data_IF_236186158273
#
_entry.id   IF_236186158273
#
_cell.length_a   1.000
_cell.length_b   1.000
_cell.length_c   1.000
_cell.angle_alpha   90.00
_cell.angle_beta   90.00
_cell.angle_gamma   90.00
#
_symmetry.space_group_name_H-M   'P 1'
#
loop_
_entity.id
_entity.type
_entity.pdbx_description
1 polymer ?
#
# COMPACT_ATOMS: atom_id res chain seq x y z
N UNK A 1 -13.40 4.41 34.41
CA UNK A 1 -14.86 5.36 35.01
C UNK A 1 -15.53 5.72 33.85
N UNK A 2 -15.07 6.42 32.39
CA UNK A 2 -15.82 6.72 31.39
C UNK A 2 -16.28 5.49 30.66
N UNK A 3 -16.00 4.57 30.87
CA UNK A 3 -16.84 3.31 30.28
C UNK A 3 -18.47 3.58 31.25
N UNK A 4 -18.17 3.27 32.22
CA UNK A 4 -19.39 4.02 32.93
C UNK A 4 -20.39 5.01 32.85
N UNK A 5 -19.68 6.27 32.79
CA UNK A 5 -19.92 7.52 32.01
C UNK A 5 -20.95 7.32 30.40
N UNK A 6 -20.15 6.39 29.68
CA UNK A 6 -21.10 6.54 28.17
C UNK A 6 -22.29 5.94 28.59
N UNK A 7 -22.09 4.42 29.25
CA UNK A 7 -23.03 3.51 29.80
C UNK A 7 -24.19 3.75 30.07
N UNK A 8 -24.16 5.28 31.12
CA UNK A 8 -25.09 6.03 31.20
C UNK A 8 -25.75 7.35 30.53
N UNK A 9 -24.82 7.53 29.45
CA UNK A 9 -25.46 8.05 28.37
C UNK A 9 -26.19 7.45 27.96
N UNK A 10 -26.15 6.37 26.95
CA UNK A 10 -26.71 5.24 26.37
C UNK A 10 -27.89 5.10 27.68
N UNK A 11 -27.80 4.67 28.72
CA UNK A 11 -29.10 4.91 29.50
C UNK A 11 -30.62 5.60 29.68
N UNK A 12 -29.55 7.02 29.22
CA UNK A 12 -30.35 8.22 28.97
C UNK A 12 -30.94 8.48 27.94
N UNK A 13 -30.47 7.87 26.77
CA UNK A 13 -30.90 8.04 25.60
C UNK A 13 -32.16 6.80 25.85
N UNK A 14 -31.89 5.29 26.05
CA UNK A 14 -32.38 4.64 26.28
C UNK A 14 -34.32 4.58 27.04
N UNK A 15 -34.06 5.42 27.88
CA UNK A 15 -34.90 6.01 28.70
C UNK A 15 -36.14 6.93 27.94
N UNK A 16 -35.54 7.62 27.75
CA UNK A 16 -36.43 8.53 26.40
C UNK A 16 -37.01 7.82 24.96
N UNK A 17 -36.68 6.53 25.09
CA UNK A 17 -37.31 6.24 23.58
C UNK A 17 -38.10 4.90 24.41
N UNK A 18 -39.23 5.20 23.75
CA UNK A 18 -40.87 4.04 23.82
C UNK A 18 -40.08 2.48 23.14
N UNK A 19 -40.38 1.51 23.87
CA UNK A 19 -39.84 0.19 23.49
C UNK A 19 -41.11 0.12 21.95
N UNK A 20 -40.69 -0.70 21.06
CA UNK A 20 -41.63 -1.08 20.43
C UNK A 20 -42.46 -1.90 21.02
N UNK A 21 -43.85 -1.68 20.56
CA UNK A 21 -44.68 -2.32 21.04
C UNK A 21 -45.45 -3.82 20.89
N UNK A 22 -44.65 -4.12 19.87
CA UNK A 22 -45.02 -5.46 19.64
C UNK A 22 -43.29 -6.94 20.16
N UNK A 23 -42.58 -5.88 20.11
CA UNK A 23 -40.92 -6.89 20.50
C UNK A 23 -41.14 -5.89 21.62
N UNK A 24 -41.25 -5.06 22.15
CA UNK A 24 -41.17 -4.86 24.03
C UNK A 24 -39.33 -4.47 23.43
N UNK A 25 -38.54 -4.10 22.91
CA UNK A 25 -37.33 -3.56 22.54
C UNK A 25 -37.13 -2.40 22.40
N UNK A 26 -36.27 -2.23 22.57
CA UNK A 26 -35.57 -0.91 21.45
C UNK A 26 -34.82 -1.56 20.16
N UNK A 27 -35.05 -1.10 19.25
CA UNK A 27 -34.27 -1.44 18.14
C UNK A 27 -33.52 -0.20 17.70
N UNK A 28 -32.32 -1.07 17.50
CA UNK A 28 -31.09 0.28 16.87
C UNK A 28 -31.26 1.88 15.91
N UNK A 29 -32.64 1.34 15.12
CA UNK A 29 -32.75 2.22 14.30
C UNK A 29 -33.88 3.51 15.23
N UNK A 30 -34.39 3.01 16.02
CA UNK A 30 -35.00 4.06 17.09
C UNK A 30 -34.11 4.78 17.37
N UNK A 31 -32.80 3.88 17.88
CA UNK A 31 -31.33 4.80 18.38
C UNK A 31 -31.00 5.74 17.90
N UNK A 32 -30.69 5.21 16.29
CA UNK A 32 -30.33 6.50 15.62
C UNK A 32 -31.25 7.31 15.21
N UNK A 33 -32.35 7.34 14.93
CA UNK A 33 -33.29 7.88 14.43
C UNK A 33 -33.32 9.03 15.38
N UNK A 34 -33.27 9.21 16.73
CA UNK A 34 -33.05 9.76 18.17
C UNK A 34 -31.54 10.53 18.36
N UNK A 35 -30.91 10.00 18.08
CA UNK A 35 -29.74 10.52 18.12
C UNK A 35 -29.23 11.60 17.05
N UNK A 36 -30.11 11.28 15.69
CA UNK A 36 -30.17 12.56 14.67
C UNK A 36 -31.11 13.51 15.09
N UNK A 37 -32.43 13.45 15.31
CA UNK A 37 -33.53 14.31 15.64
C UNK A 37 -33.24 14.97 17.08
N UNK A 38 -32.55 14.30 17.61
CA UNK A 38 -32.30 15.39 19.20
C UNK A 38 -31.23 15.57 19.63
N UNK A 39 -30.33 16.25 18.64
CA UNK A 39 -28.56 16.87 18.65
C UNK A 39 -28.15 17.64 20.20
N UNK A 40 -29.38 18.25 20.84
CA UNK A 40 -29.74 19.30 21.52
C UNK A 40 -29.45 18.29 23.43
N UNK A 41 -30.34 16.85 23.02
CA UNK A 41 -30.56 16.55 24.12
C UNK A 41 -29.34 16.31 24.80
N UNK A 42 -29.16 16.55 26.37
CA UNK A 42 -27.48 16.32 27.33
C UNK A 42 -26.66 15.12 27.41
N UNK A 43 -27.75 13.64 26.80
CA UNK A 43 -27.03 13.01 26.95
C UNK A 43 -26.95 12.28 25.94
N UNK A 44 -27.26 12.81 24.57
CA UNK A 44 -27.14 12.92 23.21
C UNK A 44 -25.91 13.26 22.69
N UNK A 45 -25.20 14.61 23.50
CA UNK A 45 -24.05 15.35 23.63
C UNK A 45 -23.32 15.14 24.37
N UNK A 46 -23.41 14.54 25.26
CA UNK A 46 -22.75 13.73 26.55
C UNK A 46 -22.15 12.31 25.70
N UNK A 47 -22.49 11.39 24.96
CA UNK A 47 -22.69 9.90 24.47
C UNK A 47 -21.35 10.36 23.38
N UNK A 48 -21.81 11.36 22.21
CA UNK A 48 -20.61 11.77 21.13
C UNK A 48 -19.60 12.66 21.74
N UNK A 49 -19.53 13.21 22.98
CA UNK A 49 -18.23 13.68 23.89
C UNK A 49 -17.04 13.14 24.15
N UNK A 50 -18.27 11.54 24.75
CA UNK A 50 -17.06 10.35 25.33
C UNK A 50 -16.68 9.52 24.20
N UNK A 51 -17.61 9.21 23.09
CA UNK A 51 -17.07 8.01 22.07
C UNK A 51 -15.99 8.48 21.05
N UNK A 52 -16.31 10.15 21.25
CA UNK A 52 -14.73 11.04 20.44
C UNK A 52 -13.36 11.13 21.04
N UNK A 53 -13.50 10.81 22.50
CA UNK A 53 -12.30 10.69 23.73
C UNK A 53 -12.26 9.02 23.73
N UNK A 54 -12.73 8.50 23.27
CA UNK A 54 -12.59 6.53 23.03
C UNK A 54 -12.16 6.43 22.10
N UNK A 55 -12.37 6.79 20.84
CA UNK A 55 -11.76 6.70 19.37
C UNK A 55 -10.15 6.93 20.07
N UNK A 56 -9.92 8.56 19.81
CA UNK A 56 -8.60 8.68 19.89
C UNK A 56 -7.72 8.08 20.79
N UNK A 57 -8.04 7.30 21.97
CA UNK A 57 -7.40 7.00 22.83
C UNK A 57 -6.95 5.23 22.41
N UNK A 58 -8.36 4.57 21.90
CA UNK A 58 -7.88 3.25 21.53
C UNK A 58 -7.14 3.54 20.01
N UNK A 59 -6.98 4.29 19.65
CA UNK A 59 -5.91 4.83 18.45
C UNK A 59 -4.47 5.49 19.37
N UNK A 60 -4.56 5.87 20.70
CA UNK A 60 -3.17 5.87 21.28
C UNK A 60 -2.59 4.41 21.86
N UNK A 61 -3.72 3.46 22.27
CA UNK A 61 -3.22 1.99 22.85
C UNK A 61 -2.74 1.41 22.04
N UNK A 62 -3.54 1.39 20.47
CA UNK A 62 -2.62 0.63 19.41
C UNK A 62 -1.49 1.11 19.31
N UNK A 63 -1.21 2.59 18.75
CA UNK A 63 0.08 3.24 18.56
C UNK A 63 1.70 2.85 20.11
N UNK A 64 0.74 2.18 20.93
CA UNK A 64 1.40 2.30 22.51
C UNK A 64 1.62 0.56 22.64
N UNK A 65 1.24 0.30 22.16
CA UNK A 65 1.34 -1.32 22.60
C UNK A 65 2.24 -2.45 21.35
N UNK A 66 3.56 -1.95 21.99
CA UNK A 66 4.79 -2.79 20.97
C UNK A 66 5.29 -4.03 21.54
N UNK A 67 3.69 -4.97 21.71
CA UNK A 67 3.65 -6.57 22.37
C UNK A 67 2.81 -7.39 21.36
N UNK A 68 3.41 -7.41 19.88
CA UNK A 68 2.80 -8.71 19.20
C UNK A 68 3.46 -10.19 19.59
N UNK A 69 3.16 -11.13 20.11
CA UNK A 69 3.80 -12.55 20.13
C UNK A 69 3.43 -12.65 18.48
N UNK A 70 4.72 -12.79 18.58
CA UNK A 70 4.94 -13.60 17.03
C UNK A 70 4.51 -15.45 17.21
N UNK A 71 3.00 -15.14 16.67
CA UNK A 71 2.48 -16.78 16.80
C UNK A 71 2.33 -17.31 15.18
N UNK A 72 2.45 -18.62 14.71
CA UNK A 72 2.17 -18.81 13.38
C UNK A 72 0.62 -19.29 12.94
N UNK A 73 0.23 -18.57 12.32
CA UNK A 73 -0.77 -19.40 11.38
C UNK A 73 -0.25 -19.53 10.00
N UNK A 74 -0.18 -20.47 9.89
CA UNK A 74 0.26 -20.89 8.33
C UNK A 74 -0.86 -22.00 8.21
N UNK A 75 -1.91 -21.17 7.58
CA UNK A 75 -2.73 -22.18 6.35
C UNK A 75 -2.01 -22.74 5.70
N UNK A 76 -2.47 -23.82 5.23
CA UNK A 76 -2.18 -24.99 3.51
C UNK A 76 -2.73 -23.96 2.76
N UNK A 77 -1.77 -23.45 2.04
CA UNK A 77 -2.46 -22.95 0.46
C UNK A 77 -1.86 -23.59 -0.28
N UNK A 78 -3.17 -24.31 -0.82
CA UNK A 78 -3.73 -25.17 -1.87
C UNK A 78 -2.44 -24.82 -3.14
N UNK A 79 -2.11 -25.88 -3.61
CA UNK A 79 -0.33 -25.71 -4.55
C UNK A 79 -1.36 -25.65 -5.75
N UNK A 80 -2.06 -25.15 -6.50
CA UNK A 80 -2.56 -24.71 -8.39
C UNK A 80 -1.36 -24.78 -8.74
N UNK A 81 -1.20 -26.13 -9.55
CA UNK A 81 -0.72 -25.83 -11.07
C UNK A 81 -1.13 -24.73 -12.06
N UNK A 82 -0.34 -23.52 -11.95
CA UNK A 82 -0.66 -22.47 -13.06
C UNK A 82 -0.82 -23.15 -14.73
N UNK A 83 -2.06 -22.94 -14.95
CA UNK A 83 -2.01 -23.42 -16.34
C UNK A 83 -1.48 -22.30 -17.35
N UNK A 84 -0.58 -22.98 -18.46
CA UNK A 84 0.44 -22.51 -19.21
C UNK A 84 -0.58 -21.52 -20.46
N UNK A 85 -1.01 -20.45 -20.15
CA UNK A 85 -2.16 -19.97 -21.34
C UNK A 85 -1.85 -18.06 -20.91
N UNK A 86 -2.37 -17.45 -21.77
CA UNK A 86 -2.32 -15.77 -21.38
C UNK A 86 -3.04 -15.95 -20.11
N UNK A 87 -2.87 -14.59 -19.62
CA UNK A 87 -3.27 -14.14 -18.08
C UNK A 87 -4.86 -13.84 -18.34
N UNK A 88 -5.34 -14.82 -17.51
CA UNK A 88 -6.93 -14.86 -17.40
C UNK A 88 -7.18 -14.54 -16.36
N UNK A 89 -8.04 -13.19 -15.98
CA UNK A 89 -8.61 -12.63 -14.96
C UNK A 89 -8.94 -14.00 -13.78
N UNK A 90 -8.33 -13.81 -12.66
CA UNK A 90 -9.24 -14.26 -11.36
C UNK A 90 -10.02 -13.87 -10.90
N UNK A 91 -11.38 -14.69 -10.41
CA UNK A 91 -12.63 -14.00 -9.65
C UNK A 91 -12.98 -14.80 -8.48
N UNK A 92 -12.92 -14.32 -7.17
CA UNK A 92 -13.00 -14.77 -5.71
C UNK A 92 -14.25 -14.54 -5.56
N UNK A 93 -14.97 -15.13 -4.67
CA UNK A 93 -16.48 -15.47 -4.58
C UNK A 93 -15.96 -15.91 -3.01
N UNK A 94 -17.06 -14.97 -2.00
CA UNK A 94 -16.53 -15.16 -0.58
C UNK A 94 -17.98 -15.47 0.23
N UNK A 95 -17.95 -16.21 1.29
CA UNK A 95 -19.18 -16.43 1.91
C UNK A 95 -19.00 -16.13 2.99
N UNK A 96 -19.14 -14.53 3.54
CA UNK A 96 -19.33 -14.31 4.90
C UNK A 96 -20.35 -14.63 6.23
N UNK A 97 -20.00 -14.62 6.53
CA UNK A 97 -21.52 -14.68 8.17
C UNK A 97 -21.76 -13.10 8.65
N UNK A 98 -22.69 -12.35 8.85
CA UNK A 98 -22.87 -11.80 9.10
C UNK A 98 -23.16 -11.82 10.84
N UNK A 99 -22.58 -11.28 11.52
CA UNK A 99 -22.67 -11.81 13.29
C UNK A 99 -24.00 -10.87 13.94
N UNK A 100 -25.18 -10.33 13.25
CA UNK A 100 -25.64 -9.11 13.29
C UNK A 100 -25.28 -7.80 13.16
N UNK A 101 -26.41 -6.68 13.64
CA UNK A 101 -25.73 -5.35 12.82
C UNK A 101 -24.62 -5.10 14.20
N UNK A 102 -23.75 -3.92 13.11
CA UNK A 102 -22.70 -3.50 13.80
C UNK A 102 -21.79 -4.32 14.07
N UNK A 103 -20.89 -5.44 13.60
CA UNK A 103 -19.92 -6.13 13.80
C UNK A 103 -19.35 -5.70 12.59
N UNK A 104 -17.66 -4.50 12.66
CA UNK A 104 -17.21 -4.04 11.43
C UNK A 104 -17.12 -5.70 10.74
N UNK A 105 -16.91 -6.01 9.45
CA UNK A 105 -16.42 -6.72 8.63
C UNK A 105 -15.29 -6.30 8.94
N UNK A 106 -14.39 -6.77 9.49
CA UNK A 106 -13.15 -7.02 9.64
C UNK A 106 -12.09 -7.88 8.77
N UNK A 107 -12.25 -7.47 7.36
CA UNK A 107 -11.15 -7.13 6.31
C UNK A 107 -11.10 -9.32 6.21
N UNK A 108 -12.23 -10.42 6.39
CA UNK A 108 -12.08 -11.00 5.58
C UNK A 108 -11.77 -12.56 6.56
N UNK A 109 -11.92 -12.04 7.99
CA UNK A 109 -11.79 -13.13 8.97
C UNK A 109 -13.31 -13.41 9.52
N UNK A 110 -14.59 -13.09 8.91
CA UNK A 110 -15.77 -13.64 9.26
C UNK A 110 -16.08 -14.90 7.66
N UNK A 111 -15.22 -15.00 7.21
CA UNK A 111 -15.65 -15.47 5.68
C UNK A 111 -15.89 -17.21 6.15
N UNK A 112 -16.99 -17.82 6.04
CA UNK A 112 -17.44 -19.49 5.85
C UNK A 112 -16.38 -20.49 5.39
N UNK A 113 -16.50 -19.79 3.95
CA UNK A 113 -15.76 -20.20 2.49
C UNK A 113 -15.17 -19.57 1.84
N UNK A 114 -13.82 -19.78 0.70
CA UNK A 114 -13.78 -18.59 -0.04
C UNK A 114 -13.27 -19.82 -1.58
N UNK A 115 -13.50 -19.20 -2.70
CA UNK A 115 -12.99 -19.86 -3.48
C UNK A 115 -12.94 -18.85 -4.94
N UNK A 116 -11.23 -19.35 -5.31
CA UNK A 116 -10.78 -18.64 -6.63
C UNK A 116 -11.04 -19.33 -7.86
N UNK A 117 -11.64 -18.27 -8.65
CA UNK A 117 -12.04 -19.00 -9.75
C UNK A 117 -11.33 -18.54 -11.29
N UNK A 118 -11.18 -19.10 -11.89
CA UNK A 118 -9.99 -18.47 -12.94
C UNK A 118 -11.41 -17.88 -14.38
N UNK A 119 -11.65 -16.42 -14.62
CA UNK A 119 -12.74 -15.84 -15.31
C UNK A 119 -13.56 -15.86 -14.91
N UNK A 120 -14.59 -15.65 -14.99
CA UNK A 120 -16.02 -15.07 -14.74
C UNK A 120 -16.74 -16.59 -14.10
N UNK A 121 -17.42 -16.80 -13.15
CA UNK A 121 -18.15 -18.23 -13.13
C UNK A 121 -19.03 -18.50 -13.62
N UNK A 122 -19.19 -19.59 -13.92
CA UNK A 122 -20.48 -20.12 -14.57
C UNK A 122 -21.89 -20.31 -12.86
N UNK A 123 -23.16 -20.40 -13.68
CA UNK A 123 -24.20 -20.47 -12.72
C UNK A 123 -24.15 -21.58 -12.11
N UNK A 124 -23.82 -22.66 -12.57
CA UNK A 124 -23.30 -24.02 -11.60
C UNK A 124 -22.14 -23.97 -10.96
N UNK A 125 -20.82 -23.40 -11.22
CA UNK A 125 -19.75 -23.13 -10.42
C UNK A 125 -20.55 -22.21 -8.85
N UNK A 126 -21.07 -21.28 -9.38
CA UNK A 126 -21.97 -20.31 -8.11
C UNK A 126 -22.67 -21.63 -7.81
N UNK A 127 -23.46 -22.30 -7.71
CA UNK A 127 -24.20 -23.17 -6.99
C UNK A 127 -23.42 -24.33 -6.60
N UNK A 128 -22.32 -25.01 -6.90
CA UNK A 128 -21.94 -25.29 -6.08
C UNK A 128 -20.99 -25.35 -5.19
N UNK A 129 -20.04 -23.57 -5.08
CA UNK A 129 -20.12 -22.96 -3.98
C UNK A 129 -20.65 -22.77 -2.73
N UNK A 130 -21.73 -22.44 -3.18
CA UNK A 130 -23.20 -22.22 -2.31
C UNK A 130 -23.43 -23.23 -1.35
N UNK A 131 -23.45 -24.29 -2.19
CA UNK A 131 -23.52 -26.22 -1.61
C UNK A 131 -22.20 -26.06 -0.39
N UNK A 132 -20.72 -25.90 -1.35
CA UNK A 132 -19.65 -26.13 -0.51
C UNK A 132 -19.65 -25.31 1.03
N UNK A 133 -20.32 -23.71 0.48
CA UNK A 133 -20.62 -23.13 2.18
C UNK A 133 -21.41 -23.32 3.22
N UNK A 134 -22.33 -24.30 2.63
CA UNK A 134 -23.58 -25.05 3.74
C UNK A 134 -23.20 -26.78 4.04
N UNK A 135 -22.21 -27.00 3.40
CA UNK A 135 -22.04 -28.49 3.63
C UNK A 135 -21.07 -28.68 4.83
N UNK A 136 -19.58 -27.96 3.87
CA UNK A 136 -18.10 -28.03 4.11
C UNK A 136 -17.88 -26.52 4.37
N UNK A 137 -18.33 -25.69 5.32
CA UNK A 137 -17.46 -24.46 6.09
C UNK A 137 -16.06 -24.73 6.32
N UNK A 138 -15.41 -23.60 6.45
CA UNK A 138 -14.14 -23.24 6.80
C UNK A 138 -14.05 -23.86 8.23
N UNK A 139 -13.22 -24.48 9.21
CA UNK A 139 -13.00 -24.87 10.77
C UNK A 139 -13.53 -24.05 11.30
N UNK A 140 -13.76 -24.33 12.12
CA UNK A 140 -15.18 -23.07 13.45
C UNK A 140 -16.57 -23.06 13.33
N UNK A 141 -16.40 -23.29 11.76
CA UNK A 141 -18.05 -23.37 11.83
C UNK A 141 -19.00 -24.33 11.30
N UNK A 142 -20.23 -25.03 12.18
CA UNK A 142 -21.20 -25.84 11.63
C UNK A 142 -21.34 -26.07 10.04
N UNK A 143 -21.51 -27.16 9.90
CA UNK A 143 -22.40 -27.00 8.30
C UNK A 143 -23.57 -26.71 8.59
N UNK A 144 -24.59 -25.20 7.79
CA UNK A 144 -26.07 -25.00 8.34
C UNK A 144 -26.29 -24.26 6.70
N UNK A 145 -27.80 -24.69 6.64
CA UNK A 145 -28.30 -23.38 5.79
C UNK A 145 -28.32 -22.03 6.36
N UNK A 146 -27.87 -21.06 5.70
CA UNK A 146 -28.45 -19.83 5.64
C UNK A 146 -29.77 -18.99 5.99
N UNK A 147 -30.10 -18.39 7.06
CA UNK A 147 -31.57 -17.42 7.08
C UNK A 147 -31.58 -16.41 5.22
N UNK A 148 -30.21 -16.11 5.43
CA UNK A 148 -30.21 -15.19 4.33
C UNK A 148 -29.12 -15.20 3.24
N UNK A 149 -29.23 -15.16 2.21
CA UNK A 149 -28.24 -15.42 1.30
C UNK A 149 -28.35 -13.49 0.59
N UNK A 150 -27.34 -13.21 0.04
CA UNK A 150 -26.96 -11.83 -0.47
C UNK A 150 -25.61 -12.36 -1.42
N UNK A 151 -26.59 -11.61 -2.57
CA UNK A 151 -25.09 -11.89 -3.92
C UNK A 151 -24.72 -10.47 -4.19
N UNK A 152 -23.70 -10.67 -4.36
CA UNK A 152 -23.10 -9.22 -4.76
C UNK A 152 -23.42 -8.87 -6.51
N UNK A 153 -23.94 -7.59 -7.18
CA UNK A 153 -24.51 -7.28 -8.01
C UNK A 153 -23.88 -7.87 -9.30
N UNK A 154 -22.40 -8.42 -9.42
CA UNK A 154 -21.33 -8.41 -10.43
C UNK A 154 -22.03 -10.47 -10.88
N UNK A 155 -23.01 -10.49 -9.81
CA UNK A 155 -23.33 -12.05 -10.18
C UNK A 155 -25.23 -11.54 -10.60
N UNK A 156 -25.93 -10.58 -10.85
CA UNK A 156 -26.97 -10.27 -11.08
C UNK A 156 -27.57 -11.16 -12.48
N UNK A 157 -26.28 -11.03 -13.23
CA UNK A 157 -26.47 -12.19 -14.67
C UNK A 157 -26.87 -13.32 -14.64
N UNK A 158 -26.33 -13.94 -13.29
CA UNK A 158 -26.56 -15.14 -12.87
C UNK A 158 -28.36 -15.35 -12.09
N UNK A 159 -29.08 -14.76 -12.25
CA UNK A 159 -29.90 -14.51 -11.07
C UNK A 159 -31.08 -15.78 -11.37
N UNK A 160 -31.83 -15.55 -12.69
CA UNK A 160 -32.20 -16.45 -13.51
C UNK A 160 -31.91 -17.41 -13.64
N UNK A 161 -30.90 -18.06 -13.64
CA UNK A 161 -30.40 -19.50 -13.67
C UNK A 161 -30.08 -19.87 -12.46
N UNK A 162 -29.56 -19.38 -11.22
CA UNK A 162 -29.24 -19.91 -9.82
C UNK A 162 -31.19 -20.19 -9.12
N UNK A 163 -32.39 -19.27 -9.88
CA UNK A 163 -33.16 -18.93 -8.84
C UNK A 163 -34.06 -20.72 -9.27
N UNK A 164 -33.70 -22.07 -9.43
CA UNK A 164 -34.44 -22.83 -9.33
C UNK A 164 -33.53 -23.62 -8.00
N UNK A 165 -32.36 -23.63 -8.09
CA UNK A 165 -31.77 -24.16 -7.02
C UNK A 165 -32.35 -23.66 -5.01
N UNK A 166 -32.20 -22.07 -5.60
CA UNK A 166 -32.72 -20.88 -4.70
C UNK A 166 -34.04 -21.28 -3.71
N UNK A 167 -34.77 -21.52 -4.60
CA UNK A 167 -36.39 -21.59 -4.24
C UNK A 167 -36.28 -23.35 -3.75
N UNK A 168 -35.21 -24.21 -3.64
CA UNK A 168 -35.71 -25.25 -2.78
C UNK A 168 -35.22 -24.79 -1.80
N UNK A 169 -34.47 -24.17 -1.37
CA UNK A 169 -34.05 -23.68 -0.06
C UNK A 169 -34.73 -22.88 1.25
N UNK A 170 -35.15 -23.03 2.24
CA UNK A 170 -35.92 -22.39 3.36
C UNK A 170 -35.05 -20.93 3.83
N UNK A 171 -34.20 -20.47 2.81
CA UNK A 171 -33.66 -19.44 3.01
C UNK A 171 -34.33 -18.08 2.16
N UNK A 172 -34.35 -16.60 3.07
CA UNK A 172 -34.14 -15.79 1.98
C UNK A 172 -33.17 -15.23 0.87
N UNK A 173 -33.23 -14.72 -0.17
CA UNK A 173 -32.22 -14.30 -0.77
C UNK A 173 -32.82 -12.88 -1.89
N UNK A 174 -31.17 -12.64 -1.88
CA UNK A 174 -31.37 -11.31 -2.44
C UNK A 174 -30.03 -10.76 -3.26
N UNK A 175 -30.00 -10.57 -4.63
CA UNK A 175 -29.34 -9.74 -5.69
C UNK A 175 -29.29 -8.44 -4.95
N UNK A 176 -27.90 -8.00 -4.63
CA UNK A 176 -27.65 -6.28 -4.59
C UNK A 176 -28.21 -5.30 -5.56
N UNK A 177 -29.07 -4.75 -5.43
CA UNK A 177 -29.44 -3.71 -5.70
C UNK A 177 -28.47 -3.25 -6.67
N UNK A 178 -28.50 -2.28 -7.82
CA UNK A 178 -27.61 -1.23 -8.39
C UNK A 178 -27.65 -0.43 -7.60
N UNK A 179 -28.30 0.58 -6.74
CA UNK A 179 -27.74 1.54 -6.26
C UNK A 179 -27.34 1.74 -4.77
N UNK A 180 -27.75 0.00 -4.14
CA UNK A 180 -27.05 -0.42 -3.39
C UNK A 180 -25.45 -0.20 -2.90
N UNK A 181 -25.07 -1.20 -4.77
CA UNK A 181 -23.79 -1.18 -4.87
C UNK A 181 -22.94 -0.06 -5.29
N UNK A 182 -23.67 0.58 -5.85
CA UNK A 182 -23.39 2.20 -5.91
C UNK A 182 -23.37 3.22 -4.84
N UNK A 183 -23.93 3.14 -3.72
CA UNK A 183 -23.83 3.34 -1.97
C UNK A 183 -22.47 3.07 -1.02
N UNK A 184 -22.28 1.28 -1.36
CA UNK A 184 -20.73 0.49 -1.13
C UNK A 184 -19.90 1.22 -1.98
N UNK A 185 -19.81 1.04 -3.32
CA UNK A 185 -18.74 1.92 -3.87
C UNK A 185 -18.28 3.71 -3.48
N UNK A 186 -19.08 3.67 -3.35
CA UNK A 186 -19.08 5.39 -2.54
C UNK A 186 -18.42 5.30 -1.04
N UNK A 187 -19.26 4.59 -0.22
CA UNK A 187 -18.68 4.38 0.98
C UNK A 187 -17.24 3.83 1.47
N UNK A 188 -17.14 2.79 0.90
CA UNK A 188 -16.13 1.87 0.49
C UNK A 188 -14.91 2.75 0.08
N UNK A 189 -15.40 3.48 -0.81
CA UNK A 189 -13.89 4.33 -1.79
C UNK A 189 -14.03 5.38 -0.65
N UNK A 190 -14.55 6.13 -0.12
CA UNK A 190 -14.15 7.16 1.20
C UNK A 190 -13.83 6.62 2.08
N UNK A 191 -14.13 5.35 2.80
CA UNK A 191 -13.50 4.44 3.96
C UNK A 191 -11.96 3.97 3.50
N UNK A 192 -11.81 3.53 2.13
CA UNK A 192 -10.54 3.14 1.48
C UNK A 192 -9.57 4.29 1.29
N UNK A 193 -10.30 5.73 0.61
CA UNK A 193 -9.39 7.04 0.78
C UNK A 193 -8.92 7.24 2.16
N UNK A 194 -9.88 7.20 3.13
CA UNK A 194 -9.22 7.61 4.61
C UNK A 194 -7.80 6.37 5.06
N UNK A 195 -8.24 5.15 4.51
CA UNK A 195 -7.60 4.42 5.41
C UNK A 195 -6.03 3.91 4.30
N UNK A 196 -5.83 4.51 2.76
CA UNK A 196 -4.88 4.75 2.32
C UNK A 196 -3.87 5.80 2.99
N UNK A 197 -4.31 7.17 2.84
CA UNK A 197 -4.41 8.08 4.01
C UNK A 197 -3.45 8.28 5.04
N UNK A 198 -4.09 7.25 5.86
CA UNK A 198 -3.69 6.81 7.42
C UNK A 198 -2.13 5.95 7.41
N UNK A 199 -2.39 4.90 5.89
CA UNK A 199 -1.21 4.06 5.78
C UNK A 199 0.01 4.81 5.10
N UNK A 200 -0.40 5.92 4.43
CA UNK A 200 0.54 6.88 4.28
C UNK A 200 1.28 7.83 4.94
N UNK A 201 0.75 7.98 6.07
CA UNK A 201 1.30 9.02 6.79
C UNK A 201 1.93 8.50 8.22
N UNK A 202 1.59 7.07 8.35
CA UNK A 202 2.40 6.05 9.43
C UNK A 202 4.08 6.01 8.59
N UNK A 203 3.92 5.44 7.45
CA UNK A 203 4.64 5.10 6.75
C UNK A 203 5.50 5.74 6.23
N UNK A 204 5.34 7.06 6.26
CA UNK A 204 5.81 8.87 6.23
C UNK A 204 6.68 8.79 7.72
N UNK A 205 5.70 8.74 8.52
CA UNK A 205 6.20 9.01 10.10
C UNK A 205 7.51 7.30 10.34
N UNK A 206 6.95 6.40 10.47
CA UNK A 206 8.13 5.33 10.11
C UNK A 206 9.62 5.39 9.56
N UNK A 207 9.37 6.42 8.24
CA UNK A 207 10.77 6.65 7.36
C UNK A 207 11.40 7.88 7.84
N UNK A 208 10.98 8.99 8.63
CA UNK A 208 11.54 10.24 9.50
C UNK A 208 11.84 9.38 10.36
N UNK A 209 11.25 8.64 11.30
CA UNK A 209 12.54 8.17 12.13
C UNK A 209 13.91 7.49 11.54
N UNK A 210 13.85 6.60 10.91
CA UNK A 210 14.60 5.96 10.25
C UNK A 210 15.81 7.79 9.90
N UNK A 211 15.17 8.71 9.06
CA UNK A 211 15.84 9.75 9.16
C UNK A 211 16.71 10.69 10.35
N UNK A 212 16.49 10.12 11.29
CA UNK A 212 17.05 10.58 12.64
C UNK A 212 17.64 9.76 12.81
N UNK A 213 17.73 8.09 12.68
CA UNK A 213 18.33 7.45 13.07
C UNK A 213 19.99 7.53 12.19
N UNK A 214 19.44 7.55 11.06
CA UNK A 214 20.66 7.99 10.26
C UNK A 214 21.39 9.18 10.31
N UNK A 215 20.88 9.95 10.47
CA UNK A 215 21.55 11.22 11.03
C UNK A 215 22.45 11.09 11.85
N UNK A 216 21.54 10.40 13.13
CA UNK A 216 23.14 9.97 14.20
C UNK A 216 23.83 8.98 14.21
N UNK A 217 24.04 8.30 12.73
CA UNK A 217 24.90 7.43 12.46
C UNK A 217 24.58 6.06 13.25
N UNK A 218 23.10 5.91 13.50
CA UNK A 218 23.06 4.52 13.43
C UNK A 218 22.14 3.85 12.65
N UNK A 219 22.94 3.41 11.62
CA UNK A 219 22.79 2.29 10.50
C UNK A 219 22.00 1.12 10.58
N UNK A 220 21.92 0.49 11.78
CA UNK A 220 20.94 -0.60 12.14
C UNK A 220 19.65 -0.15 12.61
N UNK A 221 19.64 0.53 13.33
CA UNK A 221 18.03 1.21 13.45
C UNK A 221 17.55 1.67 11.86
N UNK A 222 18.32 2.79 11.66
CA UNK A 222 17.98 3.55 10.46
C UNK A 222 17.38 2.17 9.26
N UNK A 223 18.13 1.15 9.17
CA UNK A 223 17.82 0.25 8.02
C UNK A 223 16.34 -0.54 8.14
N UNK A 224 16.32 -1.13 9.93
CA UNK A 224 15.01 -1.97 9.94
C UNK A 224 13.52 -0.85 10.00
N UNK A 225 13.99 0.48 10.32
CA UNK A 225 13.11 1.61 10.19
C UNK A 225 12.34 2.05 9.19
N UNK A 226 13.64 1.89 7.78
CA UNK A 226 12.97 2.04 6.55
C UNK A 226 12.88 0.77 6.05
N UNK A 227 13.13 -0.25 6.16
CA UNK A 227 12.30 -2.07 5.95
C UNK A 227 11.14 -2.10 6.74
N UNK A 228 10.79 -1.41 7.43
CA UNK A 228 9.25 -1.59 8.07
C UNK A 228 8.11 -0.55 7.61
N UNK A 229 9.12 0.57 7.30
CA UNK A 229 7.57 1.77 5.97
C UNK A 229 8.04 1.20 4.71
N UNK A 230 8.87 0.35 4.03
CA UNK A 230 8.43 -0.36 2.92
C UNK A 230 7.81 -1.12 3.16
N UNK A 231 7.26 -2.25 4.21
CA UNK A 231 6.39 -3.17 4.64
C UNK A 231 5.54 -2.79 4.65
N UNK A 232 5.29 -1.78 5.33
CA UNK A 232 3.80 -0.66 5.57
C UNK A 232 3.15 0.04 3.97
N UNK A 233 4.29 -0.19 3.09
CA UNK A 233 3.87 0.76 1.42
C UNK A 233 3.39 -0.32 0.71
N UNK A 234 4.36 -1.58 1.47
CA UNK A 234 4.30 -2.87 -0.17
C UNK A 234 2.86 -3.36 0.46
N UNK A 235 2.09 -3.51 1.81
CA UNK A 235 0.95 -4.31 2.36
C UNK A 235 -0.43 -3.24 1.55
N UNK A 236 0.26 -1.97 1.38
CA UNK A 236 -0.53 -0.77 1.20
C UNK A 236 -1.46 -1.04 -0.40
N UNK A 237 0.26 -1.55 -1.37
CA UNK A 237 -0.23 -1.47 -2.59
C UNK A 237 -0.50 -2.97 -2.92
N UNK A 238 -0.19 -3.85 -2.17
CA UNK A 238 -1.14 -5.08 -2.82
C UNK A 238 -2.87 -5.20 -2.44
N UNK A 239 -3.08 -4.74 -1.20
CA UNK A 239 -4.18 -4.29 -0.85
C UNK A 239 -5.23 -3.79 -1.96
N UNK A 240 -4.93 -3.06 -3.23
CA UNK A 240 -5.55 -2.50 -4.08
C UNK A 240 -6.51 -1.58 -3.69
N UNK A 241 -6.17 -0.63 -2.35
CA UNK A 241 -7.11 0.15 -1.95
C UNK A 241 -7.36 1.19 -2.87
N UNK A 242 -6.96 1.48 -3.80
CA UNK A 242 -7.03 2.94 -4.80
C UNK A 242 -7.47 1.84 -6.13
N UNK A 243 -8.59 2.36 -6.37
CA UNK A 243 -8.92 2.26 -8.21
C UNK A 243 -7.97 3.69 -8.71
N UNK A 244 -7.41 4.31 -8.38
CA UNK A 244 -7.00 5.69 -8.90
C UNK A 244 -5.67 5.58 -9.14
N UNK A 245 -5.35 5.84 -10.46
CA UNK A 245 -3.76 5.54 -10.76
C UNK A 245 -2.60 6.95 -9.69
N UNK A 246 -3.54 7.56 -9.40
CA UNK A 246 -2.99 8.94 -8.81
C UNK A 246 -1.48 8.11 -7.12
N UNK A 247 -3.05 7.60 -6.37
CA UNK A 247 -2.60 6.85 -4.92
C UNK A 247 -1.68 6.26 -5.05
N UNK A 248 -2.01 5.10 -6.61
CA UNK A 248 -0.57 4.42 -6.98
C UNK A 248 0.45 4.82 -6.57
N UNK A 249 0.64 5.84 -8.08
CA UNK A 249 1.96 6.70 -8.17
C UNK A 249 2.53 7.16 -6.85
N UNK A 250 1.82 7.78 -5.50
CA UNK A 250 1.91 8.60 -4.63
C UNK A 250 2.76 7.34 -3.70
N UNK A 251 2.08 6.30 -3.49
CA UNK A 251 2.38 4.98 -3.05
C UNK A 251 3.91 4.27 -3.51
N UNK A 252 4.04 4.60 -4.68
CA UNK A 252 5.08 4.45 -5.33
C UNK A 252 6.80 5.28 -5.28
N UNK A 253 5.74 6.08 -5.24
CA UNK A 253 7.25 7.37 -5.17
C UNK A 253 7.65 6.98 -3.86
N UNK A 254 6.58 7.15 -2.44
CA UNK A 254 7.41 7.02 -1.46
C UNK A 254 8.12 5.72 -1.39
N UNK A 255 7.62 4.40 -1.51
CA UNK A 255 8.49 2.99 -1.61
C UNK A 255 10.34 3.40 -2.52
N UNK A 256 9.93 4.18 -3.60
CA UNK A 256 11.17 4.66 -3.97
C UNK A 256 11.76 5.35 -2.78
N UNK A 257 11.51 5.97 -2.27
CA UNK A 257 12.05 6.84 -1.65
C UNK A 257 12.71 5.99 -0.22
N UNK A 258 11.90 5.21 0.18
CA UNK A 258 12.19 4.54 1.58
C UNK A 258 13.18 3.76 1.01
N UNK A 259 13.11 2.78 -0.39
CA UNK A 259 13.89 1.58 -1.01
C UNK A 259 15.71 2.75 -1.21
N UNK A 260 15.67 3.76 -1.57
CA UNK A 260 16.76 4.54 -1.78
C UNK A 260 17.52 4.93 -0.01
N UNK A 261 16.57 5.10 0.81
CA UNK A 261 17.17 5.68 2.12
C UNK A 261 17.87 4.30 2.88
N UNK A 262 17.29 3.20 2.84
CA UNK A 262 17.69 1.88 2.88
C UNK A 262 18.97 1.60 1.89
N UNK A 263 19.04 1.92 1.04
CA UNK A 263 20.55 1.56 0.05
C UNK A 263 21.55 2.93 0.47
N UNK A 264 21.26 4.16 1.12
CA UNK A 264 22.20 5.29 2.18
C UNK A 264 22.70 5.20 2.81
N UNK A 265 21.51 4.16 3.63
CA UNK A 265 22.01 3.45 5.07
C UNK A 265 22.56 2.50 5.27
N UNK A 266 22.68 1.38 4.56
CA UNK A 266 23.64 0.37 4.11
C UNK A 266 24.81 0.37 3.58
N UNK A 267 25.17 1.65 2.84
CA UNK A 267 26.46 2.55 2.20
C UNK A 267 27.05 3.07 3.54
N UNK A 268 26.27 3.74 4.81
CA UNK A 268 26.69 4.39 5.62
C UNK A 268 27.78 3.54 6.28
N UNK A 269 29.35 4.44 6.48
CA UNK A 269 30.67 3.81 7.50
C UNK A 269 30.41 4.21 8.81
N UNK A 270 30.78 2.62 9.26
CA UNK A 270 30.48 3.11 10.60
C UNK A 270 32.16 2.87 11.10
N UNK A 271 32.82 3.28 11.91
CA UNK A 271 34.07 2.61 12.60
C UNK A 271 34.08 1.42 13.29
N UNK A 272 34.69 0.51 12.59
CA UNK A 272 34.61 -0.93 13.27
C UNK A 272 33.49 -1.84 12.61
N UNK A 273 32.74 -1.75 11.75
CA UNK A 273 31.87 -2.29 10.90
C UNK A 273 31.85 -1.90 9.36
N UNK A 274 31.94 -3.26 8.82
CA UNK A 274 31.95 -3.44 7.13
C UNK A 274 30.61 -2.70 6.89
N UNK A 275 30.45 -2.06 5.54
CA UNK A 275 29.13 -1.42 5.11
C UNK A 275 28.51 -3.15 4.19
N UNK A 276 27.04 -3.37 3.80
CA UNK A 276 26.41 -4.21 3.31
C UNK A 276 26.23 -3.41 1.89
N UNK A 277 27.11 -3.58 0.86
CA UNK A 277 27.15 -2.95 -0.37
C UNK A 277 26.16 -3.79 -1.05
N UNK A 278 26.43 -4.68 -1.17
CA UNK A 278 25.02 -5.79 -1.94
C UNK A 278 23.92 -5.71 -1.70
N UNK A 279 23.49 -5.58 -0.55
CA UNK A 279 22.61 -5.00 -0.11
C UNK A 279 21.87 -3.39 -0.49
N UNK A 280 23.09 -2.90 -0.02
CA UNK A 280 22.83 -1.51 -0.53
C UNK A 280 22.44 -0.97 -2.31
N UNK A 281 23.10 -2.16 -3.10
CA UNK A 281 22.78 -2.14 -4.87
C UNK A 281 21.13 -2.70 -4.97
N UNK A 282 21.17 -3.90 -3.80
CA UNK A 282 19.32 -4.52 -4.31
C UNK A 282 18.63 -3.29 -3.99
N UNK A 283 18.78 -2.58 -3.06
CA UNK A 283 17.95 -1.75 -2.23
C UNK A 283 17.51 -0.78 -3.28
N UNK A 284 18.60 0.01 -4.01
CA UNK A 284 18.67 0.60 -4.96
C UNK A 284 18.02 0.49 -6.24
N UNK A 285 17.87 -0.59 -6.46
CA UNK A 285 17.58 -0.89 -7.75
C UNK A 285 15.88 -1.25 -7.53
N UNK A 286 15.65 -1.75 -6.29
CA UNK A 286 14.27 -1.84 -6.16
C UNK A 286 13.57 -0.30 -5.82
N UNK A 287 14.42 0.89 -6.10
CA UNK A 287 13.95 2.14 -5.81
C UNK A 287 13.55 2.46 -7.07
N UNK A 288 14.42 2.42 -8.26
CA UNK A 288 14.09 2.73 -9.90
C UNK A 288 13.18 1.51 -10.37
N UNK A 289 12.81 0.24 -9.55
CA UNK A 289 11.74 -0.23 -9.87
C UNK A 289 10.66 0.32 -9.64
N UNK A 290 10.19 0.81 -8.33
CA UNK A 290 9.55 1.48 -8.01
C UNK A 290 9.18 2.44 -8.38
N UNK A 291 9.84 3.64 -8.67
CA UNK A 291 9.87 4.64 -9.41
C UNK A 291 10.53 5.05 -10.17
N UNK A 292 10.99 4.25 -11.86
CA UNK A 292 11.90 4.86 -12.67
C UNK A 292 12.42 6.25 -12.77
N UNK A 293 11.51 7.17 -12.35
CA UNK A 293 11.69 8.43 -12.38
C UNK A 293 13.09 9.42 -11.31
N UNK A 294 12.21 8.31 -10.44
CA UNK A 294 13.10 8.60 -8.67
C UNK A 294 14.93 8.70 -9.15
N UNK A 295 15.71 10.07 -9.56
CA UNK A 295 16.61 10.40 -9.62
C UNK A 295 17.81 9.69 -8.23
N UNK A 296 17.63 9.57 -7.47
CA UNK A 296 18.60 9.05 -6.09
C UNK A 296 18.39 7.81 -5.99
N UNK A 297 17.57 7.32 -7.00
CA UNK A 297 17.82 5.76 -6.79
C UNK A 297 19.26 5.18 -7.55
N UNK A 298 19.34 5.80 -8.88
CA UNK A 298 20.06 5.78 -9.97
C UNK A 298 21.19 6.40 -9.17
N UNK A 299 21.66 7.12 -8.36
CA UNK A 299 22.72 7.94 -7.63
C UNK A 299 23.45 6.77 -6.58
N UNK A 300 22.36 6.24 -5.94
CA UNK A 300 22.65 5.16 -5.08
C UNK A 300 23.09 3.71 -5.43
N UNK A 301 22.41 3.32 -6.92
CA UNK A 301 22.97 2.07 -6.96
C UNK A 301 24.12 2.57 -8.12
N UNK A 302 24.52 3.53 -8.39
CA UNK A 302 26.10 4.02 -9.20
C UNK A 302 27.40 3.51 -7.79
N UNK A 303 26.46 4.84 -6.64
CA UNK A 303 27.56 4.84 -5.52
C UNK A 303 27.76 3.30 -5.04
N UNK A 304 27.00 2.48 -4.95
CA UNK A 304 26.70 1.19 -4.70
C UNK A 304 28.06 0.30 -5.39
N UNK A 305 28.04 0.34 -6.99
CA UNK A 305 28.67 -0.19 -7.61
C UNK A 305 30.38 0.61 -7.76
N UNK A 306 30.41 1.80 -7.16
CA UNK A 306 31.50 2.71 -7.00
C UNK A 306 32.34 1.69 -5.79
N UNK A 307 31.38 1.56 -4.82
CA UNK A 307 32.27 1.41 -3.36
C UNK A 307 32.63 -0.77 -4.06
N UNK A 308 31.19 -0.89 -4.72
CA UNK A 308 31.98 -2.62 -5.28
C UNK A 308 33.26 -2.68 -5.70
N UNK A 309 33.82 -1.32 -6.21
CA UNK A 309 34.98 -1.26 -7.45
C UNK A 309 34.18 -1.60 -8.88
N UNK A 310 33.74 -1.46 -9.13
CA UNK A 310 32.70 -1.99 -10.33
C UNK A 310 32.71 -0.30 -11.37
N UNK A 311 33.22 0.38 -11.75
CA UNK A 311 33.81 1.82 -12.04
C UNK A 311 32.68 1.62 -13.39
N UNK A 312 32.06 0.86 -14.28
CA UNK A 312 31.41 1.02 -15.28
C UNK A 312 29.77 0.71 -15.24
N UNK A 313 29.65 -0.28 -14.56
CA UNK A 313 28.53 -0.68 -14.30
C UNK A 313 27.84 0.95 -13.19
N UNK A 314 28.95 1.64 -12.30
CA UNK A 314 28.41 2.74 -11.45
C UNK A 314 27.86 3.91 -12.40
N UNK A 315 29.07 4.03 -14.07
CA UNK A 315 28.48 5.00 -14.94
C UNK A 315 27.23 4.80 -15.97
N UNK A 316 27.33 3.30 -15.80
CA UNK A 316 25.93 3.11 -16.68
C UNK A 316 24.80 3.46 -15.95
N UNK A 317 24.86 3.10 -14.80
CA UNK A 317 23.63 3.54 -13.76
C UNK A 317 22.93 4.91 -14.09
N UNK A 318 23.88 5.81 -14.10
CA UNK A 318 23.52 7.15 -14.26
C UNK A 318 23.40 7.45 -15.47
N UNK A 319 23.90 7.44 -16.30
CA UNK A 319 23.25 7.21 -18.05
C UNK A 319 22.13 6.52 -17.79
N UNK A 320 21.77 5.53 -17.81
CA UNK A 320 20.46 4.84 -17.56
C UNK A 320 19.42 6.04 -17.09
N UNK A 321 19.96 6.63 -16.01
CA UNK A 321 18.95 7.44 -15.43
C UNK A 321 18.72 8.71 -16.40
N UNK A 322 19.50 9.67 -16.66
CA UNK A 322 19.74 10.56 -17.71
C UNK A 322 19.58 10.24 -19.48
N UNK A 323 19.28 9.05 -19.61
CA UNK A 323 18.24 8.37 -20.63
C UNK A 323 16.99 8.41 -20.53
N UNK A 324 16.31 8.68 -19.10
CA UNK A 324 14.53 8.51 -19.05
C UNK A 324 14.29 9.95 -19.34
N UNK A 325 13.08 9.78 -19.96
CA UNK A 325 12.56 11.11 -20.31
C UNK A 325 12.59 12.35 -19.24
N UNK A 326 11.93 11.59 -18.06
CA UNK A 326 11.52 12.65 -17.32
C UNK A 326 12.87 13.34 -16.03
N UNK A 327 14.22 12.37 -16.42
CA UNK A 327 15.45 13.05 -15.42
C UNK A 327 16.48 13.02 -16.95
N UNK A 328 16.29 13.41 -18.11
CA UNK A 328 17.24 13.54 -18.77
C UNK A 328 17.96 15.02 -18.85
N UNK A 329 17.22 16.03 -17.88
CA UNK A 329 17.81 16.97 -17.61
C UNK A 329 17.97 17.52 -15.84
N UNK A 330 18.03 16.11 -15.45
CA UNK A 330 18.60 16.42 -13.91
C UNK A 330 19.95 16.13 -13.83
N UNK A 331 20.57 17.78 -13.35
CA UNK A 331 21.93 17.87 -13.08
C UNK A 331 22.38 17.31 -12.22
N UNK A 332 21.70 17.05 -11.03
CA UNK A 332 22.51 15.96 -9.99
C UNK A 332 23.00 14.62 -10.33
N UNK A 333 22.06 14.24 -11.15
CA UNK A 333 22.77 13.06 -12.21
C UNK A 333 23.94 12.74 -13.17
N UNK A 334 23.90 14.23 -14.09
CA UNK A 334 24.94 14.39 -15.18
C UNK A 334 26.22 15.08 -13.99
N UNK A 335 25.65 15.73 -12.81
CA UNK A 335 27.45 16.15 -12.12
C UNK A 335 27.67 15.00 -11.43
N UNK A 336 27.16 14.29 -10.85
CA UNK A 336 27.57 12.76 -10.72
C UNK A 336 28.53 12.03 -11.63
N UNK A 337 27.44 11.90 -12.95
CA UNK A 337 28.53 11.11 -14.03
C UNK A 337 30.00 11.87 -14.31
N UNK A 338 29.82 12.93 -14.40
CA UNK A 338 30.71 14.20 -14.61
C UNK A 338 32.28 13.87 -13.62
N UNK A 339 31.18 13.53 -12.51
CA UNK A 339 32.84 13.31 -10.99
C UNK A 339 33.20 12.26 -11.45
N UNK A 340 32.11 11.09 -11.59
CA UNK A 340 32.91 9.45 -12.03
C UNK A 340 33.54 9.28 -13.61
N UNK A 341 33.15 10.16 -14.13
CA UNK A 341 34.66 10.21 -15.73
C UNK A 341 35.78 10.80 -15.39
N UNK A 342 35.80 12.09 -14.07
CA UNK A 342 36.77 12.37 -14.11
C UNK A 342 37.66 11.94 -12.89
N UNK A 343 36.99 11.00 -12.25
CA UNK A 343 37.66 10.29 -10.60
C UNK A 343 37.68 11.16 -9.84
N UNK A 344 36.89 11.97 -9.81
CA UNK A 344 36.42 12.94 -8.94
C UNK A 344 36.85 14.16 -9.13
N UNK A 345 37.63 14.49 -10.22
CA UNK A 345 38.54 15.89 -10.15
C UNK A 345 37.68 16.76 -10.96
N UNK A 346 36.26 16.49 -11.52
CA UNK A 346 35.38 17.51 -12.05
C UNK A 346 35.91 17.46 -13.60
N UNK A 347 35.60 18.42 -14.23
CA UNK A 347 36.06 18.88 -15.68
C UNK A 347 37.17 19.00 -15.64
N UNK A 348 38.16 19.16 -16.75
CA UNK A 348 39.42 19.75 -16.90
C UNK A 348 39.31 20.90 -17.14
N UNK A 349 39.75 21.79 -16.25
CA UNK A 349 40.16 23.25 -16.95
C UNK A 349 40.66 24.03 -17.60
N UNK A 350 41.81 23.33 -18.41
CA UNK A 350 42.60 23.55 -19.38
C UNK A 350 41.42 23.01 -20.47
N UNK A 351 41.61 24.07 -21.70
CA UNK A 351 41.17 23.57 -22.98
C UNK A 351 41.54 22.58 -23.62
N UNK A 352 42.92 22.18 -23.78
CA UNK A 352 43.56 21.20 -24.36
C UNK A 352 42.86 19.51 -23.62
N UNK A 353 43.12 19.73 -22.50
CA UNK A 353 42.49 18.10 -21.68
C UNK A 353 41.26 18.43 -21.62
N UNK A 354 40.49 19.29 -21.26
CA UNK A 354 38.68 19.45 -21.66
C UNK A 354 38.48 18.51 -22.91
N UNK A 355 39.17 19.03 -24.10
CA UNK A 355 38.96 18.19 -25.50
C UNK A 355 39.28 17.05 -25.09
N UNK A 356 40.33 16.68 -24.77
CA UNK A 356 40.79 15.18 -25.02
C UNK A 356 40.11 14.30 -24.02
N UNK A 357 39.15 14.85 -22.87
CA UNK A 357 39.01 14.08 -22.18
C UNK A 357 37.20 14.16 -22.94
N UNK A 358 36.65 14.88 -23.42
CA UNK A 358 35.25 15.31 -24.19
C UNK A 358 35.02 14.11 -25.06
N UNK A 359 36.27 14.35 -25.77
CA UNK A 359 36.18 13.54 -26.94
C UNK A 359 36.36 11.47 -26.26
N UNK A 360 37.20 11.51 -25.32
CA UNK A 360 36.95 9.97 -24.83
C UNK A 360 35.84 9.26 -24.40
N UNK A 361 35.16 10.50 -23.80
CA UNK A 361 33.62 10.58 -22.70
C UNK A 361 32.59 10.28 -24.09
N UNK A 362 32.53 11.08 -24.91
CA UNK A 362 31.58 10.10 -26.53
C UNK A 362 32.05 8.69 -26.85
N UNK A 363 32.84 8.82 -26.87
CA UNK A 363 33.39 6.99 -27.51
C UNK A 363 32.88 6.72 -26.52
N UNK A 364 33.32 6.57 -24.97
CA UNK A 364 32.84 5.41 -24.04
C UNK A 364 31.33 5.22 -23.90
N UNK A 365 30.54 6.30 -24.03
CA UNK A 365 29.29 6.15 -23.45
C UNK A 365 27.93 6.50 -24.48
N UNK A 366 28.55 6.54 -26.13
CA UNK A 366 27.91 6.84 -27.45
C UNK A 366 27.56 7.99 -27.33
N UNK A 367 27.06 8.75 -28.58
CA UNK A 367 25.93 10.08 -28.75
C UNK A 367 24.67 10.01 -28.01
N UNK A 368 24.45 9.49 -27.40
CA UNK A 368 22.96 9.52 -26.92
C UNK A 368 22.53 10.22 -25.62
N UNK A 369 23.82 10.05 -25.03
CA UNK A 369 23.81 11.53 -23.87
C UNK A 369 23.59 13.05 -24.14
N UNK A 370 22.14 13.02 -24.34
CA UNK A 370 21.91 14.76 -23.81
C UNK A 370 21.54 15.29 -22.69
N UNK A 371 20.07 16.12 -23.13
CA UNK A 371 20.09 17.20 -21.69
C UNK A 371 21.31 17.86 -20.91
N UNK A 372 20.82 17.71 -19.40
CA UNK A 372 22.03 18.05 -18.44
C UNK A 372 22.95 18.00 -18.72
N UNK A 373 23.80 16.40 -18.86
CA UNK A 373 25.16 16.14 -19.00
C UNK A 373 25.47 17.15 -19.85
N UNK A 374 24.98 16.94 -21.77
CA UNK A 374 25.38 18.14 -22.53
C UNK A 374 25.53 19.58 -22.57
N UNK A 375 24.37 19.91 -21.45
CA UNK A 375 24.21 21.33 -21.04
C UNK A 375 25.55 21.63 -20.25
N UNK A 376 26.12 20.64 -19.24
CA UNK A 376 27.10 21.44 -18.37
C UNK A 376 28.29 20.73 -19.50
N UNK A 377 28.88 20.08 -20.56
CA UNK A 377 30.04 20.11 -21.09
C UNK A 377 29.86 21.53 -22.32
N UNK A 378 28.81 22.05 -22.48
CA UNK A 378 28.73 23.41 -23.50
C UNK A 378 29.36 23.98 -22.69
N UNK A 379 28.64 24.18 -21.22
CA UNK A 379 28.85 25.88 -20.80
C UNK A 379 30.26 25.69 -19.97
N UNK A 380 30.80 24.93 -19.41
CA UNK A 380 32.39 24.55 -19.59
C UNK A 380 33.06 24.74 -21.08
N UNK A 381 32.51 23.93 -21.78
CA UNK A 381 33.34 23.98 -23.25
C UNK A 381 33.65 25.72 -23.52
N UNK A 382 32.40 26.19 -23.08
CA UNK A 382 32.07 27.88 -23.77
C UNK A 382 33.54 28.90 -22.80
N UNK A 383 33.31 28.01 -21.35
CA UNK A 383 34.46 29.39 -20.23
C UNK A 383 35.95 28.58 -20.87
N UNK A 384 36.15 27.57 -21.48
CA UNK A 384 37.77 27.07 -21.50
C UNK A 384 37.77 27.46 -23.35
N UNK A 385 37.03 28.08 -23.89
CA UNK A 385 37.32 28.35 -25.27
C UNK A 385 37.18 27.31 -25.97
N UNK A 386 36.55 26.05 -25.90
CA UNK A 386 36.19 24.98 -26.67
C UNK A 386 34.49 24.80 -27.51
N UNK A 387 34.56 24.70 -28.62
CA UNK A 387 33.04 24.60 -29.19
C UNK A 387 33.02 23.12 -28.88
N UNK A 388 31.66 22.85 -28.26
CA UNK A 388 31.17 21.07 -27.73
C UNK A 388 29.90 21.03 -28.61
#
# INVERSE_FOLDING_TARGET
>A
MEKVELEMAMLGIGMALRPDPLTRRLEFTDILHYLTNHPEDPNVQRFFSLSLKHDVRDEERRMTTDERPADKFKLPKPVRKVPEGPPQKSFQIFCFVREGPGTPSNGGENSRYAEEFIGTPTAKQIEDYLKKCMACPVEGFPPQIPENVCFSNNLMQYATALRPFLSTLPMRYVFEPVELRELFLEEGYAEGAQMFRRSIEMATSVKERGNEAFANHDRVAAVALYEAAVEDVEKLLLKGMSHEEDRKLEAKSLLAVCWANCAAARMLEIPGYGCDLEGAKANAESAIAADPGYAKGYIRLSRAHELLGNMSAAKDALARGLRQKGLKNNFGLADHLILLQTNKKGLPPEKGDFQRWFKNVIEDLGSDLGGAWKMRCRMHGVQVGVAV
#
